data_IF_070291169462
#
_entry.id   IF_070291169462
#
_cell.length_a   1.000
_cell.length_b   1.000
_cell.length_c   1.000
_cell.angle_alpha   90.00
_cell.angle_beta   90.00
_cell.angle_gamma   90.00
#
_symmetry.space_group_name_H-M   'P 1'
#
loop_
_entity.id
_entity.type
_entity.pdbx_description
1 polymer ?
#
# COMPACT_ATOMS: atom_id res chain seq x y z
N UNK A 1 35.53 -10.01 20.52
CA UNK A 1 34.26 -10.80 21.23
C UNK A 1 33.43 -9.53 21.56
N UNK A 2 32.14 -10.04 20.60
CA UNK A 2 30.61 -9.22 21.37
C UNK A 2 30.33 -8.15 21.17
N UNK A 3 30.17 -7.09 19.89
CA UNK A 3 29.15 -5.85 19.91
C UNK A 3 28.10 -5.90 18.31
N UNK A 4 26.76 -6.70 19.30
CA UNK A 4 26.11 -6.64 17.96
C UNK A 4 25.07 -7.37 18.49
N UNK A 5 24.30 -6.11 19.61
CA UNK A 5 23.04 -6.79 20.06
C UNK A 5 21.67 -5.86 20.72
N UNK A 6 21.90 -4.69 19.89
CA UNK A 6 20.72 -3.63 20.16
C UNK A 6 20.40 -2.90 18.93
N UNK A 7 20.03 -3.26 18.03
CA UNK A 7 19.30 -2.82 16.33
C UNK A 7 17.93 -3.23 16.44
N UNK A 8 17.23 -4.32 17.01
CA UNK A 8 16.24 -4.82 17.34
C UNK A 8 14.45 -3.91 18.20
N UNK A 9 15.44 -3.23 18.99
CA UNK A 9 14.31 -3.02 19.89
C UNK A 9 13.65 -1.72 19.69
N UNK A 10 13.92 -0.57 18.71
CA UNK A 10 13.68 0.69 18.23
C UNK A 10 12.82 0.43 17.11
N UNK A 11 12.86 -0.77 16.44
CA UNK A 11 11.61 -1.16 15.46
C UNK A 11 10.38 -1.21 16.11
N UNK A 12 10.35 -1.97 17.14
CA UNK A 12 9.13 -2.81 17.90
C UNK A 12 8.66 -1.83 18.70
N UNK A 13 9.13 -1.02 19.14
CA UNK A 13 8.60 0.69 19.81
C UNK A 13 8.30 1.56 18.56
N UNK A 14 8.10 1.77 17.49
CA UNK A 14 7.45 2.66 16.67
C UNK A 14 6.64 2.34 16.14
N UNK A 15 6.26 0.53 15.85
CA UNK A 15 5.59 -0.35 15.36
C UNK A 15 4.07 -0.35 16.31
N UNK A 16 4.63 -0.17 17.37
CA UNK A 16 3.49 -0.41 18.60
C UNK A 16 2.94 1.15 18.65
N UNK A 17 3.27 2.16 18.46
CA UNK A 17 2.71 3.68 18.26
C UNK A 17 2.18 3.96 17.23
N UNK A 18 2.46 3.84 15.91
CA UNK A 18 1.85 3.18 14.22
C UNK A 18 0.37 2.44 14.22
N UNK A 19 0.40 1.50 15.30
CA UNK A 19 -0.78 0.29 15.37
C UNK A 19 -2.01 1.18 16.47
N UNK A 20 -1.20 1.91 17.42
CA UNK A 20 -2.32 3.11 18.35
C UNK A 20 -2.71 4.00 17.50
N UNK A 21 -2.54 4.56 16.67
CA UNK A 21 -3.03 5.93 15.99
C UNK A 21 -4.23 5.37 15.19
N UNK A 22 -4.28 3.98 14.74
CA UNK A 22 -5.59 3.64 14.00
C UNK A 22 -6.26 3.09 15.16
N UNK A 23 -6.37 2.90 16.29
CA UNK A 23 -7.35 2.31 17.24
C UNK A 23 -7.66 3.74 17.83
N UNK A 24 -7.23 4.64 18.06
CA UNK A 24 -7.24 6.10 18.42
C UNK A 24 -8.42 7.11 17.64
N UNK A 25 -7.64 6.69 16.04
CA UNK A 25 -8.83 7.29 15.49
C UNK A 25 -10.18 6.58 14.99
N UNK A 26 -10.22 4.96 15.36
CA UNK A 26 -11.56 4.40 15.20
C UNK A 26 -12.62 5.09 15.90
N UNK A 27 -11.88 4.65 17.58
CA UNK A 27 -12.36 5.03 18.79
C UNK A 27 -12.77 6.87 18.67
N UNK A 28 -12.22 7.78 18.52
CA UNK A 28 -12.74 9.13 18.07
C UNK A 28 -13.62 8.81 17.29
N UNK A 29 -14.10 8.52 15.65
CA UNK A 29 -14.84 8.37 14.81
C UNK A 29 -15.76 8.07 15.12
N UNK A 30 -15.96 6.87 16.22
CA UNK A 30 -16.99 6.32 16.94
C UNK A 30 -17.79 6.99 18.03
N UNK A 31 -16.91 7.74 18.83
CA UNK A 31 -17.49 8.42 20.23
C UNK A 31 -18.19 9.99 19.17
N UNK A 32 -17.59 10.27 18.01
CA UNK A 32 -18.26 11.62 17.25
C UNK A 32 -19.33 11.29 16.87
N UNK A 33 -19.69 9.47 15.65
CA UNK A 33 -20.88 8.86 15.46
C UNK A 33 -21.72 8.97 17.18
N UNK A 34 -21.63 8.39 17.57
CA UNK A 34 -22.48 8.02 19.43
C UNK A 34 -22.97 9.32 19.91
N UNK A 35 -22.27 10.32 19.76
CA UNK A 35 -22.28 11.60 20.16
C UNK A 35 -23.27 12.15 19.40
N UNK A 36 -23.15 12.23 17.76
CA UNK A 36 -23.76 12.89 16.87
C UNK A 36 -25.40 12.58 17.10
N UNK A 37 -25.06 11.20 16.77
CA UNK A 37 -26.66 10.49 16.66
C UNK A 37 -27.60 9.60 17.60
N UNK A 38 -27.16 9.51 18.98
CA UNK A 38 -27.84 9.36 20.22
C UNK A 38 -27.71 9.89 21.63
N UNK A 39 -26.77 10.79 21.33
CA UNK A 39 -26.55 11.96 22.89
C UNK A 39 -26.56 10.81 23.86
N UNK A 40 -26.45 9.64 23.84
CA UNK A 40 -26.73 8.95 25.13
C UNK A 40 -25.90 7.61 24.87
N UNK A 41 -25.58 7.17 25.86
CA UNK A 41 -24.67 5.77 25.87
C UNK A 41 -24.43 4.75 25.30
N UNK A 42 -25.60 4.16 24.73
CA UNK A 42 -25.85 2.93 24.05
C UNK A 42 -25.30 3.51 22.52
N UNK A 43 -24.85 4.39 21.67
CA UNK A 43 -24.02 5.06 21.18
C UNK A 43 -22.72 4.02 20.59
N UNK A 44 -21.97 4.09 22.06
CA UNK A 44 -20.78 3.04 22.37
C UNK A 44 -20.73 1.74 22.32
N UNK A 45 -21.64 0.94 22.27
CA UNK A 45 -21.62 -0.45 22.02
C UNK A 45 -21.80 -0.71 20.82
N UNK A 46 -22.51 -0.49 19.93
CA UNK A 46 -22.48 -0.18 18.92
C UNK A 46 -20.87 0.07 17.59
N UNK A 47 -20.95 1.35 18.05
CA UNK A 47 -19.21 1.58 18.04
C UNK A 47 -17.86 0.64 18.47
N UNK A 48 -17.81 0.28 19.18
CA UNK A 48 -16.85 -1.34 19.76
C UNK A 48 -17.03 -2.21 18.73
N UNK A 49 -18.38 -2.60 18.28
CA UNK A 49 -18.10 -3.94 17.09
C UNK A 49 -17.06 -3.52 15.82
N UNK A 50 -17.09 -2.13 15.56
CA UNK A 50 -16.49 -1.51 14.43
C UNK A 50 -15.13 -1.22 14.42
N UNK A 51 -14.99 -1.12 15.64
CA UNK A 51 -13.38 -1.08 15.93
C UNK A 51 -12.43 -2.55 15.07
N UNK A 52 -12.57 -3.75 15.40
CA UNK A 52 -11.87 -4.83 15.10
C UNK A 52 -12.25 -4.72 13.25
N UNK A 53 -12.81 -4.19 12.51
CA UNK A 53 -13.30 -4.22 11.23
C UNK A 53 -12.69 -3.54 10.35
N UNK A 54 -12.57 -1.97 11.53
CA UNK A 54 -11.05 -0.56 11.03
C UNK A 54 -10.00 -1.51 10.65
N UNK A 55 -9.43 -2.10 12.11
CA UNK A 55 -8.23 -2.14 12.44
C UNK A 55 -7.60 -3.43 11.33
N UNK A 56 -8.25 -4.20 10.80
CA UNK A 56 -7.80 -5.50 9.36
C UNK A 56 -7.63 -4.45 8.14
N UNK A 57 -8.40 -3.68 7.97
CA UNK A 57 -8.26 -2.93 6.77
C UNK A 57 -7.23 -2.19 6.65
N UNK A 58 -7.01 -1.09 7.79
CA UNK A 58 -5.41 -0.23 7.63
C UNK A 58 -4.30 -1.14 7.81
N UNK A 59 -4.38 -2.36 7.88
CA UNK A 59 -3.29 -3.72 8.26
C UNK A 59 -2.87 -4.18 6.45
N UNK A 60 -4.21 -3.93 5.71
CA UNK A 60 -3.78 -4.45 4.29
C UNK A 60 -3.33 -3.22 3.87
N UNK A 61 -4.00 -1.63 4.15
CA UNK A 61 -3.56 -0.68 3.34
C UNK A 61 -1.87 -0.32 3.80
N UNK A 62 -1.18 -0.97 4.89
CA UNK A 62 0.31 -0.55 5.13
C UNK A 62 1.04 -1.77 4.37
N UNK A 63 0.24 -2.76 3.65
CA UNK A 63 0.91 -4.30 3.25
C UNK A 63 1.37 -3.27 1.57
N UNK A 64 -0.22 -2.84 1.02
CA UNK A 64 -0.30 -2.40 -0.26
C UNK A 64 0.68 -1.15 -0.29
N UNK A 65 0.84 -0.34 0.32
CA UNK A 65 1.60 0.83 0.35
C UNK A 65 3.25 0.67 0.46
N UNK A 66 3.86 -0.62 1.12
CA UNK A 66 4.63 -1.47 0.97
C UNK A 66 5.26 -1.99 -0.26
N UNK A 67 4.01 -2.71 -1.21
CA UNK A 67 4.29 -3.34 -2.11
C UNK A 67 4.25 -2.34 -3.30
N UNK A 68 3.30 -1.45 -2.87
CA UNK A 68 3.90 0.08 -4.18
C UNK A 68 5.37 0.47 -4.06
N UNK A 69 5.70 0.88 -3.08
CA UNK A 69 7.11 1.00 -2.51
C UNK A 69 8.23 0.07 -3.12
N UNK A 70 7.98 -1.08 -3.19
CA UNK A 70 8.65 -2.05 -3.93
C UNK A 70 8.42 -2.29 -5.38
N UNK A 71 7.81 -2.07 -6.16
CA UNK A 71 7.37 -2.06 -7.18
C UNK A 71 7.91 -0.74 -8.47
N UNK A 72 7.83 0.68 -7.48
CA UNK A 72 7.98 1.81 -7.91
C UNK A 72 10.00 1.53 -7.79
N UNK A 73 10.63 0.96 -6.38
CA UNK A 73 11.99 0.83 -6.80
C UNK A 73 12.71 -0.04 -7.97
N UNK A 74 11.35 -1.41 -8.17
CA UNK A 74 11.88 -2.37 -9.10
C UNK A 74 11.82 -2.18 -10.68
N UNK A 75 10.80 -0.62 -10.68
CA UNK A 75 10.74 -0.59 -11.98
C UNK A 75 11.84 0.64 -12.39
N UNK A 76 12.63 1.68 -11.29
CA UNK A 76 13.88 2.08 -11.37
C UNK A 76 15.06 1.54 -11.61
N UNK A 77 15.35 0.03 -11.03
CA UNK A 77 16.31 -0.78 -11.24
C UNK A 77 15.96 -1.32 -12.21
N UNK A 78 15.02 -1.99 -13.05
CA UNK A 78 14.84 -1.84 -14.30
C UNK A 78 15.12 -0.84 -15.50
N UNK A 79 15.50 0.22 -15.16
CA UNK A 79 15.22 1.29 -16.46
C UNK A 79 17.17 1.07 -16.41
N UNK A 80 17.63 1.14 -15.06
CA UNK A 80 19.07 1.67 -14.62
C UNK A 80 20.00 -0.06 -15.34
N UNK A 81 19.13 -0.67 -15.61
CA UNK A 81 19.85 -2.09 -16.26
C UNK A 81 19.27 -2.24 -17.83
N UNK A 82 18.37 -1.70 -18.25
CA UNK A 82 18.15 -1.57 -19.57
C UNK A 82 19.11 -0.07 -20.16
N UNK A 83 19.60 0.98 -19.63
CA UNK A 83 20.27 1.67 -19.94
C UNK A 83 22.22 1.20 -19.70
N UNK A 84 22.15 0.16 -19.01
CA UNK A 84 23.60 -0.33 -18.87
C UNK A 84 23.64 -1.17 -19.83
N UNK A 85 22.30 -2.08 -20.50
CA UNK A 85 22.30 -2.80 -22.02
C UNK A 85 22.25 -2.19 -22.92
N UNK A 86 21.74 -0.99 -23.17
CA UNK A 86 22.07 -0.01 -24.23
C UNK A 86 23.26 0.20 -24.07
N UNK A 87 24.24 0.88 -23.22
CA UNK A 87 25.20 1.40 -23.49
C UNK A 87 26.30 0.30 -23.91
N UNK A 88 25.99 -0.84 -23.88
CA UNK A 88 26.66 -2.27 -24.43
C UNK A 88 26.96 -2.81 -23.30
N UNK A 89 26.83 -2.71 -22.14
CA UNK A 89 27.06 -3.67 -21.09
C UNK A 89 27.05 -4.81 -21.04
N UNK A 90 27.69 -6.02 -20.64
CA UNK A 90 26.96 -7.79 -20.51
C UNK A 90 25.92 -6.98 -19.00
N UNK A 91 24.99 -8.17 -19.09
CA UNK A 91 23.64 -8.01 -18.17
C UNK A 91 24.71 -7.78 -16.53
N UNK A 92 25.04 -9.12 -16.58
CA UNK A 92 25.96 -9.20 -15.38
C UNK A 92 26.42 -7.46 -14.57
N UNK A 93 27.05 -6.89 -15.33
CA UNK A 93 27.69 -5.60 -15.47
C UNK A 93 26.59 -5.06 -15.18
N UNK A 94 25.57 -4.61 -16.12
CA UNK A 94 24.46 -3.98 -15.94
C UNK A 94 23.68 -4.06 -14.30
N UNK A 95 23.67 -5.17 -14.14
CA UNK A 95 22.77 -5.54 -12.68
C UNK A 95 24.29 -4.53 -11.39
N UNK A 96 25.14 -5.35 -11.62
CA UNK A 96 26.12 -4.69 -10.64
C UNK A 96 26.05 -2.83 -10.84
N UNK A 97 26.61 -2.20 -11.96
CA UNK A 97 26.20 -0.43 -12.04
C UNK A 97 24.42 -0.20 -11.63
N UNK A 98 23.76 -0.98 -11.66
CA UNK A 98 21.99 -0.64 -11.39
C UNK A 98 22.06 -1.00 -9.81
N UNK A 99 23.15 -1.49 -8.89
CA UNK A 99 22.64 -1.13 -7.88
C UNK A 99 23.37 -0.06 -7.22
N UNK A 100 24.58 0.20 -7.71
CA UNK A 100 25.63 2.02 -7.14
C UNK A 100 24.17 2.99 -7.74
N UNK A 101 23.58 2.84 -8.83
CA UNK A 101 23.20 4.07 -9.41
C UNK A 101 21.44 4.21 -8.69
N UNK A 102 20.96 2.56 -8.14
CA UNK A 102 19.76 3.32 -7.06
C UNK A 102 20.04 3.21 -6.14
N UNK A 103 21.13 3.24 -5.31
CA UNK A 103 21.89 3.93 -4.07
C UNK A 103 21.73 5.57 -3.66
N UNK A 104 22.43 5.98 -5.15
CA UNK A 104 22.10 7.33 -5.40
C UNK A 104 21.09 8.00 -5.46
N UNK A 105 19.81 7.73 -5.70
CA UNK A 105 18.40 7.49 -6.27
C UNK A 105 17.69 7.50 -4.78
N UNK A 106 18.04 6.88 -3.91
CA UNK A 106 17.33 5.88 -2.59
C UNK A 106 18.61 5.82 -1.75
N UNK A 107 19.54 6.68 -0.86
CA UNK A 107 20.49 6.62 -0.68
C UNK A 107 20.24 5.99 1.01
N UNK A 108 18.84 6.03 1.72
CA UNK A 108 18.30 5.44 2.95
C UNK A 108 17.10 5.19 3.12
N UNK A 109 16.63 4.79 2.02
CA UNK A 109 15.29 4.68 2.46
C UNK A 109 14.99 3.19 1.50
N UNK A 110 15.90 3.16 0.25
CA UNK A 110 15.30 1.48 -0.07
C UNK A 110 15.11 0.27 0.45
N UNK A 111 14.07 -0.03 -0.26
CA UNK A 111 13.25 -1.85 0.14
C UNK A 111 14.01 -2.19 -0.13
N UNK A 112 14.56 -2.53 -1.68
CA UNK A 112 14.75 -3.55 -2.48
C UNK A 112 16.44 -3.30 -2.52
N UNK A 113 16.71 -2.34 -2.06
CA UNK A 113 18.52 -1.97 -2.18
C UNK A 113 19.43 -3.24 -1.69
N UNK A 114 18.88 -3.73 -0.29
CA UNK A 114 19.56 -5.05 0.63
C UNK A 114 19.46 -5.98 -0.45
N UNK A 115 18.24 -6.31 -1.13
CA UNK A 115 17.82 -7.84 -1.71
C UNK A 115 19.18 -7.46 -3.17
N UNK A 116 19.01 -6.28 -3.33
CA UNK A 116 20.20 -6.03 -4.88
C UNK A 116 21.38 -6.59 -4.05
N UNK A 117 21.89 -5.96 -3.00
CA UNK A 117 23.40 -6.11 -2.93
C UNK A 117 23.34 -7.78 -3.06
N UNK A 118 22.63 -8.58 -1.48
CA UNK A 118 22.62 -10.35 -1.71
C UNK A 118 22.75 -10.52 -3.17
N UNK A 119 22.15 -10.02 -4.13
CA UNK A 119 21.99 -11.00 -5.47
C UNK A 119 24.00 -10.72 -5.96
N UNK A 120 23.78 -9.78 -6.14
CA UNK A 120 25.18 -8.84 -6.34
C UNK A 120 26.00 -10.40 -5.89
N UNK A 121 26.01 -9.91 -5.19
CA UNK A 121 27.18 -10.66 -3.82
C UNK A 121 27.40 -12.17 -4.77
N UNK A 122 26.20 -12.96 -4.68
CA UNK A 122 25.84 -14.23 -4.89
C UNK A 122 26.38 -14.66 -6.50
N UNK A 123 26.17 -13.30 -7.22
CA UNK A 123 26.87 -13.46 -8.50
C UNK A 123 28.29 -13.58 -8.43
N UNK A 124 29.18 -12.55 -7.49
CA UNK A 124 30.48 -12.00 -7.30
C UNK A 124 31.08 -13.55 -6.48
N UNK A 125 30.05 -14.50 -6.14
CA UNK A 125 30.71 -16.05 -5.82
C UNK A 125 30.48 -16.78 -6.36
N UNK A 126 30.41 -16.88 -8.12
CA UNK A 126 29.68 -17.50 -8.99
C UNK A 126 28.81 -18.43 -9.12
N UNK A 127 27.44 -17.90 -7.93
CA UNK A 127 26.30 -18.34 -8.42
C UNK A 127 25.79 -17.90 -9.82
N UNK A 128 25.18 -19.00 -10.62
CA UNK A 128 24.72 -18.50 -11.80
C UNK A 128 23.61 -17.36 -11.88
N UNK A 129 23.71 -16.53 -12.24
CA UNK A 129 22.88 -14.76 -12.81
C UNK A 129 21.35 -15.59 -12.33
N UNK A 130 20.97 -16.33 -13.71
CA UNK A 130 19.77 -16.33 -13.42
C UNK A 130 19.00 -17.31 -12.00
N UNK A 131 19.97 -17.71 -11.66
CA UNK A 131 19.16 -18.45 -9.94
C UNK A 131 19.49 -17.50 -8.83
N UNK A 132 20.27 -16.55 -9.02
CA UNK A 132 20.67 -15.17 -8.24
C UNK A 132 19.08 -14.36 -8.15
N UNK A 133 19.08 -14.08 -9.78
CA UNK A 133 17.65 -13.29 -9.98
C UNK A 133 16.39 -13.65 -9.74
N UNK A 134 16.38 -15.33 -9.40
CA UNK A 134 15.54 -15.90 -9.16
C UNK A 134 14.90 -16.09 -8.10
N UNK A 135 16.06 -16.04 -7.15
CA UNK A 135 15.54 -15.79 -5.93
C UNK A 135 15.50 -13.98 -5.29
N UNK A 136 15.92 -13.78 -6.02
CA UNK A 136 15.69 -12.02 -5.67
C UNK A 136 14.61 -11.35 -5.93
N UNK A 137 13.92 -11.81 -6.93
CA UNK A 137 12.67 -11.97 -7.83
C UNK A 137 11.78 -12.34 -6.60
N UNK A 138 11.68 -14.01 -6.33
CA UNK A 138 11.04 -14.24 -5.84
C UNK A 138 11.03 -13.73 -3.99
N UNK A 139 11.95 -12.88 -3.70
CA UNK A 139 12.35 -12.09 -2.58
C UNK A 139 10.96 -10.96 -2.33
N UNK A 140 10.70 -10.60 -3.54
CA UNK A 140 10.07 -9.35 -3.63
C UNK A 140 8.32 -9.28 -3.82
N UNK A 141 8.21 -10.33 -3.95
CA UNK A 141 6.56 -10.54 -4.24
C UNK A 141 5.96 -9.76 -5.32
N UNK A 142 6.31 -9.96 -6.08
CA UNK A 142 6.43 -9.09 -6.79
C UNK A 142 5.58 -9.79 -8.40
N UNK A 143 4.97 -10.12 -9.31
CA UNK A 143 4.78 -11.07 -10.36
C UNK A 143 5.74 -10.97 -11.73
N UNK A 144 5.52 -9.21 -11.83
CA UNK A 144 6.20 -8.57 -12.54
C UNK A 144 7.88 -9.28 -12.22
N UNK A 145 8.84 -8.92 -11.61
CA UNK A 145 10.13 -9.43 -10.92
C UNK A 145 10.01 -11.19 -11.56
N UNK A 146 9.14 -11.97 -11.45
CA UNK A 146 9.34 -13.14 -11.49
C UNK A 146 9.05 -13.95 -12.85
N UNK A 147 8.26 -12.56 -13.61
CA UNK A 147 8.30 -12.98 -15.24
C UNK A 147 10.16 -12.66 -15.54
N UNK A 148 10.10 -11.64 -15.05
CA UNK A 148 11.24 -11.14 -15.98
C UNK A 148 12.73 -12.13 -15.29
N UNK A 149 12.55 -12.62 -13.95
CA UNK A 149 13.86 -13.99 -13.98
C UNK A 149 13.59 -14.95 -14.86
N UNK A 150 12.00 -15.38 -15.31
CA UNK A 150 11.89 -16.61 -15.79
C UNK A 150 12.38 -16.25 -17.63
N UNK A 151 11.94 -15.02 -18.12
CA UNK A 151 12.52 -14.80 -19.46
C UNK A 151 14.14 -14.55 -19.38
N UNK A 152 15.14 -14.00 -18.47
CA UNK A 152 16.57 -14.19 -18.06
C UNK A 152 16.67 -15.13 -18.01
N UNK A 153 16.31 -16.52 -17.44
CA UNK A 153 16.47 -17.79 -17.36
C UNK A 153 16.27 -18.37 -18.94
N UNK A 154 15.51 -18.37 -19.38
CA UNK A 154 14.74 -18.71 -21.07
C UNK A 154 15.72 -18.41 -21.97
N UNK A 155 16.19 -16.72 -21.81
CA UNK A 155 16.89 -16.63 -23.20
C UNK A 155 18.39 -16.80 -22.71
N UNK A 156 18.83 -16.59 -21.85
CA UNK A 156 19.88 -18.01 -21.80
C UNK A 156 20.10 -19.11 -22.09
N UNK A 157 19.07 -19.90 -22.16
CA UNK A 157 19.32 -20.78 -22.91
C UNK A 157 18.98 -21.33 -24.29
N UNK A 158 18.68 -20.07 -24.85
CA UNK A 158 18.62 -19.99 -26.49
C UNK A 158 20.23 -19.63 -27.02
N UNK A 159 20.89 -19.16 -26.68
CA UNK A 159 21.83 -18.64 -27.42
C UNK A 159 22.10 -16.97 -28.00
N UNK A 160 21.16 -16.97 -28.79
CA UNK A 160 21.30 -15.60 -29.35
C UNK A 160 20.75 -14.31 -28.62
N UNK A 161 20.91 -13.05 -29.18
CA UNK A 161 21.03 -11.34 -28.85
C UNK A 161 19.80 -11.44 -27.47
N UNK A 162 20.58 -11.54 -26.40
CA UNK A 162 19.89 -11.61 -25.19
C UNK A 162 19.91 -10.51 -24.67
N UNK A 163 20.11 -9.42 -24.98
CA UNK A 163 20.71 -8.32 -24.68
C UNK A 163 19.06 -6.98 -25.32
N UNK A 164 18.69 -7.77 -26.27
CA UNK A 164 17.44 -7.31 -27.19
C UNK A 164 16.49 -7.97 -26.65
N UNK A 165 16.11 -9.16 -26.17
CA UNK A 165 15.24 -9.37 -25.89
C UNK A 165 14.28 -9.12 -24.37
N UNK A 166 16.05 -8.70 -23.08
CA UNK A 166 15.43 -8.44 -22.35
C UNK A 166 14.67 -6.93 -22.06
N UNK A 167 15.50 -6.19 -23.13
CA UNK A 167 15.86 -5.12 -23.57
C UNK A 167 13.86 -4.79 -23.77
N UNK A 168 13.17 -5.98 -24.82
CA UNK A 168 11.90 -5.74 -25.28
C UNK A 168 11.25 -6.14 -23.94
N UNK A 169 11.21 -6.68 -23.10
CA UNK A 169 10.39 -7.31 -22.00
C UNK A 169 10.65 -6.25 -21.07
N UNK A 170 11.66 -5.99 -20.46
CA UNK A 170 12.22 -4.62 -19.27
C UNK A 170 11.05 -3.30 -20.12
N UNK A 171 11.15 -3.00 -21.09
CA UNK A 171 10.47 -2.07 -21.56
C UNK A 171 8.62 -2.15 -21.54
N UNK A 172 8.28 -3.55 -22.07
CA UNK A 172 7.28 -4.24 -21.70
C UNK A 172 6.41 -3.72 -19.87
N UNK A 173 7.22 -4.68 -19.39
CA UNK A 173 7.33 -4.04 -17.97
C UNK A 173 7.09 -2.93 -17.06
N UNK A 174 8.19 -2.24 -17.78
CA UNK A 174 8.05 -0.47 -17.79
C UNK A 174 6.27 0.23 -17.74
N UNK A 175 6.03 -0.17 -19.43
CA UNK A 175 4.88 -0.03 -19.38
C UNK A 175 3.60 -0.59 -18.80
N UNK A 176 3.75 -1.65 -18.27
CA UNK A 176 2.64 -2.25 -17.17
C UNK A 176 3.16 -1.46 -16.14
N UNK A 177 3.72 -1.28 -15.40
CA UNK A 177 4.03 -0.73 -14.19
C UNK A 177 3.81 0.76 -14.10
N UNK A 178 4.18 1.58 -15.29
CA UNK A 178 3.46 3.77 -15.11
C UNK A 178 2.13 3.10 -15.42
N UNK A 179 1.42 2.10 -16.51
CA UNK A 179 -0.38 1.88 -16.22
C UNK A 179 -0.75 1.96 -14.80
N UNK A 180 -0.03 1.00 -14.11
CA UNK A 180 -0.27 0.61 -12.62
C UNK A 180 -0.33 2.08 -11.88
N UNK A 181 0.49 2.51 -12.16
CA UNK A 181 0.78 4.04 -11.34
C UNK A 181 -0.15 5.09 -11.62
N UNK A 182 -0.85 5.25 -12.54
CA UNK A 182 -1.28 5.48 -13.20
C UNK A 182 -3.33 5.89 -12.95
N UNK A 183 -3.47 4.10 -12.85
CA UNK A 183 -4.52 3.73 -12.03
C UNK A 183 -4.75 3.54 -10.51
N UNK A 184 -3.20 3.44 -9.99
CA UNK A 184 -2.95 4.54 -8.50
C UNK A 184 -3.65 6.24 -8.57
N UNK A 185 -3.06 6.54 -9.22
CA UNK A 185 -3.36 8.30 -9.38
C UNK A 185 -5.02 7.93 -9.21
N UNK A 186 -5.33 7.69 -10.06
CA UNK A 186 -6.85 8.00 -10.64
C UNK A 186 -7.62 7.08 -9.14
N UNK A 187 -6.98 6.13 -8.64
CA UNK A 187 -7.72 5.52 -7.73
C UNK A 187 -7.24 6.37 -6.21
N UNK A 188 -6.72 7.11 -6.24
CA UNK A 188 -6.25 7.96 -4.81
C UNK A 188 -7.21 9.11 -5.23
N UNK A 189 -7.40 9.54 -6.07
CA UNK A 189 -8.36 11.19 -6.17
C UNK A 189 -9.66 10.21 -5.64
N UNK A 190 -10.11 9.44 -6.41
CA UNK A 190 -11.31 8.72 -6.00
C UNK A 190 -11.86 8.18 -4.43
N UNK A 191 -10.48 8.11 -4.26
CA UNK A 191 -10.59 7.51 -2.76
C UNK A 191 -10.82 8.90 -1.67
N UNK A 192 -10.26 9.96 -2.07
CA UNK A 192 -10.16 11.54 -1.69
C UNK A 192 -11.98 11.99 -1.39
N UNK A 193 -12.04 11.52 -2.60
CA UNK A 193 -13.50 12.04 -3.35
C UNK A 193 -14.52 11.03 -2.46
N UNK A 194 -14.44 9.96 -2.03
CA UNK A 194 -15.15 8.96 -1.33
C UNK A 194 -15.10 9.51 0.35
N UNK A 195 -13.87 10.33 -0.04
CA UNK A 195 -13.95 10.35 1.94
C UNK A 195 -14.37 11.53 2.19
N UNK A 196 -14.49 12.73 1.21
CA UNK A 196 -15.53 13.79 1.60
C UNK A 196 -16.64 13.56 1.44
N UNK A 197 -17.05 12.63 0.44
CA UNK A 197 -18.45 12.15 0.42
C UNK A 197 -19.24 11.64 1.79
N UNK A 198 -18.20 10.84 2.97
CA UNK A 198 -18.49 10.22 3.76
C UNK A 198 -18.19 11.19 5.10
N UNK A 199 -17.50 12.21 5.00
CA UNK A 199 -17.50 13.12 6.19
C UNK A 199 -19.08 14.35 6.03
N UNK A 200 -18.87 14.64 4.84
CA UNK A 200 -20.17 15.28 4.80
C UNK A 200 -21.28 15.42 5.42
N UNK A 201 -22.32 14.16 5.45
CA UNK A 201 -23.40 13.65 6.35
C UNK A 201 -23.44 14.10 7.55
N UNK A 202 -22.30 14.07 8.15
CA UNK A 202 -21.69 14.00 9.74
C UNK A 202 -21.80 15.38 9.69
N UNK A 203 -20.51 16.39 8.83
CA UNK A 203 -20.66 17.93 8.63
C UNK A 203 -22.21 18.48 8.73
N UNK A 204 -23.18 17.94 8.43
CA UNK A 204 -24.28 18.73 8.10
C UNK A 204 -25.42 18.39 8.91
N UNK A 205 -24.95 17.21 9.77
CA UNK A 205 -26.11 16.75 10.75
C UNK A 205 -25.15 17.74 12.41
N UNK A 206 -23.99 17.91 12.23
CA UNK A 206 -23.02 18.71 13.19
C UNK A 206 -23.97 20.08 12.98
N UNK A 207 -23.76 20.74 12.08
CA UNK A 207 -24.35 22.25 11.53
C UNK A 207 -25.35 22.56 12.00
N UNK A 208 -26.98 21.26 11.43
CA UNK A 208 -28.03 21.66 11.95
C UNK A 208 -28.26 21.35 13.28
N UNK A 209 -27.33 20.55 14.36
CA UNK A 209 -27.53 20.28 15.60
C UNK A 209 -27.00 21.88 16.52
N UNK A 210 -26.05 22.21 15.83
CA UNK A 210 -25.96 23.58 16.75
C UNK A 210 -26.64 25.02 16.08
N UNK A 211 -27.52 25.52 14.69
CA UNK A 211 -27.79 26.14 14.39
C UNK A 211 -29.14 26.01 14.91
N UNK A 212 -29.40 24.63 14.99
CA UNK A 212 -31.31 24.76 15.34
C UNK A 212 -31.42 23.69 16.42
N UNK A 213 -31.55 23.41 17.47
CA UNK A 213 -31.46 22.07 18.06
C UNK A 213 -33.04 21.68 18.17
N UNK A 214 -34.37 22.50 18.02
CA UNK A 214 -35.33 22.32 17.99
C UNK A 214 -36.01 21.80 16.88
N UNK A 215 -35.09 21.73 16.01
CA UNK A 215 -35.49 20.66 14.53
C UNK A 215 -35.12 19.49 14.61
N UNK A 216 -34.12 18.80 15.75
CA UNK A 216 -33.52 17.89 15.41
C UNK A 216 -33.98 17.22 16.59
N UNK A 217 -34.69 18.01 17.62
CA UNK A 217 -35.27 17.49 19.02
C UNK A 217 -36.26 16.37 19.24
N UNK A 218 -37.72 16.04 17.83
CA UNK A 218 -38.40 15.08 17.89
C UNK A 218 -37.46 14.09 17.34
N UNK A 219 -36.56 13.95 17.00
CA UNK A 219 -35.82 12.91 16.88
C UNK A 219 -35.00 12.20 17.73
N UNK A 220 -34.36 12.76 18.75
CA UNK A 220 -33.93 12.19 19.61
C UNK A 220 -34.83 11.33 21.06
N UNK A 221 -35.78 12.06 21.16
CA UNK A 221 -36.33 12.05 22.64
C UNK A 221 -37.70 10.89 22.21
N UNK A 222 -38.16 10.19 21.06
CA UNK A 222 -38.96 9.48 20.84
C UNK A 222 -38.92 7.96 20.33
N UNK A 223 -39.22 6.76 20.71
CA UNK A 223 -39.05 5.38 20.15
C UNK A 223 -39.18 5.54 18.17
N UNK A 224 -39.80 5.89 18.07
CA UNK A 224 -39.81 6.22 17.05
C UNK A 224 -38.30 7.03 15.95
N UNK A 225 -38.00 7.79 16.42
CA UNK A 225 -36.82 8.92 16.44
C UNK A 225 -35.59 8.11 16.30
N UNK A 226 -35.87 7.33 17.69
CA UNK A 226 -34.55 6.65 17.56
C UNK A 226 -34.47 5.24 16.46
N UNK A 227 -35.61 4.77 16.08
CA UNK A 227 -35.80 3.62 15.16
C UNK A 227 -34.95 4.21 13.56
N UNK A 228 -35.48 5.40 13.32
CA UNK A 228 -35.14 6.31 12.12
C UNK A 228 -33.14 6.35 12.21
N UNK A 229 -33.35 6.99 13.07
CA UNK A 229 -31.46 7.12 13.28
C UNK A 229 -30.79 6.08 13.12
N UNK A 230 -31.06 4.70 13.77
CA UNK A 230 -30.91 3.51 13.53
C UNK A 230 -30.96 2.95 12.11
N UNK A 231 -32.02 3.33 11.64
CA UNK A 231 -32.21 2.69 10.20
C UNK A 231 -31.33 3.75 9.27
N UNK A 232 -30.76 4.90 9.12
CA UNK A 232 -30.22 6.08 8.67
C UNK A 232 -28.54 5.66 9.25
N UNK A 233 -28.46 5.10 10.51
CA UNK A 233 -26.70 4.68 10.66
C UNK A 233 -26.98 3.47 9.95
N UNK A 234 -27.61 2.42 9.97
CA UNK A 234 -27.02 1.42 9.01
C UNK A 234 -26.71 1.84 7.39
N UNK A 235 -27.88 2.58 7.14
CA UNK A 235 -27.56 2.86 5.16
C UNK A 235 -26.79 3.14 4.93
N UNK A 236 -26.21 4.38 5.56
CA UNK A 236 -25.13 5.24 5.57
C UNK A 236 -23.74 4.66 5.69
N UNK A 237 -23.45 2.97 6.81
CA UNK A 237 -22.15 2.14 6.96
C UNK A 237 -22.38 1.45 5.89
N UNK A 238 -24.07 0.99 5.39
CA UNK A 238 -23.85 -0.16 4.10
C UNK A 238 -23.28 0.36 2.80
N UNK A 239 -23.27 2.10 2.70
CA UNK A 239 -22.99 3.07 1.54
C UNK A 239 -21.62 2.83 1.77
N UNK A 240 -20.60 3.64 3.29
CA UNK A 240 -19.72 3.05 2.75
C UNK A 240 -18.76 1.84 3.25
N UNK A 241 -19.05 0.51 3.08
CA UNK A 241 -18.84 -0.28 2.54
C UNK A 241 -19.15 -0.92 1.09
N UNK A 242 -20.04 -0.69 0.36
CA UNK A 242 -20.32 -0.78 -0.95
C UNK A 242 -18.94 0.50 -1.53
N UNK A 243 -19.21 1.78 -1.21
CA UNK A 243 -18.49 2.63 -1.88
C UNK A 243 -16.57 2.02 -1.82
N UNK A 244 -15.94 1.48 -0.87
CA UNK A 244 -15.14 1.31 -0.43
C UNK A 244 -14.76 -0.10 -1.41
N UNK A 245 -15.65 -1.02 -1.08
CA UNK A 245 -15.68 -2.21 -2.26
C UNK A 245 -15.49 -2.03 -3.26
N UNK A 246 -16.11 -1.16 -3.97
CA UNK A 246 -15.97 -0.18 -5.45
C UNK A 246 -14.50 0.24 -5.71
N UNK A 247 -14.05 1.23 -4.89
CA UNK A 247 -12.75 1.73 -4.79
C UNK A 247 -11.31 0.44 -4.45
N UNK A 248 -12.28 -0.57 -3.92
CA UNK A 248 -10.74 -1.00 -3.93
C UNK A 248 -10.61 -2.57 -4.40
N UNK A 249 -11.41 -2.14 -5.92
CA UNK A 249 -11.16 -3.29 -7.21
C UNK A 249 -10.14 -3.07 -7.59
N UNK A 250 -9.04 -4.09 -6.86
CA UNK A 250 -7.84 -4.12 -6.79
C UNK A 250 -7.77 -4.61 -8.41
N UNK A 251 -7.45 -4.19 -9.81
CA UNK A 251 -7.00 -4.71 -10.93
C UNK A 251 -5.78 -5.63 -10.89
#
# INVERSE_FOLDING_TARGET
MGKGRNLGSYGEIIGKWNDLVPIIQGVALTAVVAFLFYRSVLGIAVGVLIIPFWLKLKSDEKKAMQQAKIAAEFKEYMMLIVTGLQAGYSLERAIRQSEEELKKIFPKDSVIGPHIHIMNQKIGMNVQLERAFDEFARSLKLEEAVSLAEIISFAKRSGGDYGKHIRDTALKIEDNLSIRQEIETITTEKRLELKVMCVMPMAILAYISITSESFIAPLYGNLIGIGLMTMCLVAYGICIILGRKIIDIKV
#
